data_IF_200414125916
#
_entry.id   IF_200414125916
#
_cell.length_a   1.000
_cell.length_b   1.000
_cell.length_c   1.000
_cell.angle_alpha   90.00
_cell.angle_beta   90.00
_cell.angle_gamma   90.00
#
_symmetry.space_group_name_H-M   'P 1'
#
loop_
_entity.id
_entity.type
_entity.pdbx_description
1 polymer ?
#
# COMPACT_ATOMS: atom_id res chain seq x y z
N UNK A 1 10.55 10.92 -3.79
CA UNK A 1 9.36 10.58 -2.79
C UNK A 1 8.11 11.74 -2.09
N UNK A 2 8.84 12.78 -1.46
CA UNK A 2 7.70 13.77 -0.51
C UNK A 2 7.77 14.73 -1.18
N UNK A 3 8.65 15.02 -2.73
CA UNK A 3 7.66 15.90 -3.29
C UNK A 3 6.50 15.76 -3.97
N UNK A 4 5.73 14.41 -3.96
CA UNK A 4 4.66 14.61 -4.16
C UNK A 4 3.90 14.81 -3.82
N UNK A 5 4.00 14.78 -2.60
CA UNK A 5 3.06 15.66 -1.53
C UNK A 5 3.06 17.19 -1.68
N UNK A 6 4.16 18.09 -2.12
CA UNK A 6 4.34 19.21 -2.09
C UNK A 6 3.34 19.74 -3.33
N UNK A 7 4.05 19.27 -4.96
CA UNK A 7 3.31 19.12 -6.06
C UNK A 7 1.44 19.52 -5.75
N UNK A 8 1.52 18.51 -4.91
CA UNK A 8 -0.36 18.31 -4.96
C UNK A 8 -0.79 18.99 -3.43
N UNK A 9 0.04 19.94 -2.98
CA UNK A 9 -0.76 21.03 -2.16
C UNK A 9 -0.74 20.30 -0.64
N UNK A 10 -0.15 19.19 -0.03
CA UNK A 10 -0.60 18.67 1.08
C UNK A 10 0.51 18.65 2.15
N UNK A 11 1.02 20.08 2.25
CA UNK A 11 2.45 20.51 3.13
C UNK A 11 2.42 19.74 4.15
N UNK A 12 1.12 20.21 4.83
CA UNK A 12 0.85 19.42 6.60
C UNK A 12 1.42 18.10 6.58
N UNK A 13 1.07 17.31 5.59
CA UNK A 13 1.79 15.28 5.74
C UNK A 13 3.13 15.48 5.06
N UNK A 14 3.97 16.65 4.77
CA UNK A 14 5.45 16.37 4.63
C UNK A 14 5.80 15.85 5.64
N UNK A 15 5.78 16.44 6.83
CA UNK A 15 6.87 15.62 8.45
C UNK A 15 6.49 14.08 8.09
N UNK A 16 4.86 13.38 7.99
CA UNK A 16 4.91 12.27 8.01
C UNK A 16 5.89 11.50 6.64
N UNK A 17 5.47 12.57 5.71
CA UNK A 17 5.75 11.55 4.40
C UNK A 17 7.51 11.46 4.46
N UNK A 18 7.94 12.42 5.43
CA UNK A 18 9.77 12.49 5.56
C UNK A 18 9.93 11.23 5.98
N UNK A 19 9.14 11.31 7.44
CA UNK A 19 9.31 9.40 8.19
C UNK A 19 9.43 7.83 7.53
N UNK A 20 8.10 8.39 6.48
CA UNK A 20 7.90 6.96 6.01
C UNK A 20 8.48 6.78 4.77
N UNK A 21 9.22 7.96 4.04
CA UNK A 21 9.88 7.45 2.74
C UNK A 21 11.25 6.39 2.74
N UNK A 22 12.04 6.60 4.18
CA UNK A 22 13.17 6.27 3.94
C UNK A 22 12.87 4.67 3.87
N UNK A 23 11.88 4.01 4.39
CA UNK A 23 10.64 2.64 4.53
C UNK A 23 10.79 2.27 3.74
N UNK A 24 9.42 3.12 2.62
CA UNK A 24 9.49 2.71 1.16
C UNK A 24 10.63 2.46 0.36
N UNK A 25 11.38 3.07 0.20
CA UNK A 25 13.03 2.86 -0.39
C UNK A 25 13.54 1.78 -0.21
N UNK A 26 13.81 1.35 1.29
CA UNK A 26 14.39 0.43 1.63
C UNK A 26 13.57 -0.97 1.80
N UNK A 27 12.67 -1.16 1.96
CA UNK A 27 11.71 -2.41 1.74
C UNK A 27 11.43 -2.75 0.38
N UNK A 28 11.13 -1.17 -0.68
CA UNK A 28 11.01 -1.29 -2.08
C UNK A 28 12.18 -2.44 -2.52
N UNK A 29 13.38 -1.93 -2.19
CA UNK A 29 14.93 -2.62 -2.12
C UNK A 29 14.60 -4.08 -2.53
N UNK A 30 14.16 -4.19 -0.85
CA UNK A 30 13.78 -5.88 -0.61
C UNK A 30 13.02 -7.21 -1.33
N UNK A 31 12.08 -5.90 -1.66
CA UNK A 31 11.10 -6.76 -2.46
C UNK A 31 10.90 -6.53 -3.93
N UNK A 32 12.24 -6.37 -4.50
CA UNK A 32 12.12 -5.95 -5.73
C UNK A 32 11.11 -4.99 -6.66
N UNK A 33 10.89 -3.93 -5.87
CA UNK A 33 9.34 -3.67 -6.03
C UNK A 33 9.52 -2.14 -5.99
N UNK A 34 9.74 -1.62 -7.09
CA UNK A 34 9.80 0.17 -7.15
C UNK A 34 9.21 1.12 -6.44
N UNK A 35 9.45 1.82 -5.50
CA UNK A 35 8.90 2.04 -4.18
C UNK A 35 8.25 3.54 -4.72
N UNK A 36 8.30 4.13 -5.71
CA UNK A 36 7.61 4.74 -6.42
C UNK A 36 6.28 4.28 -6.75
N UNK A 37 6.23 3.09 -7.25
CA UNK A 37 4.74 2.56 -7.21
C UNK A 37 4.06 2.20 -5.85
N UNK A 38 4.89 1.96 -4.88
CA UNK A 38 3.93 1.58 -3.63
C UNK A 38 3.74 3.08 -2.75
N UNK A 39 4.65 4.04 -3.31
CA UNK A 39 4.78 5.32 -2.80
C UNK A 39 3.49 5.90 -3.51
N UNK A 40 3.31 5.47 -4.88
CA UNK A 40 1.81 6.29 -5.11
C UNK A 40 0.70 5.44 -4.76
N UNK A 41 1.08 4.41 -4.43
CA UNK A 41 -0.42 3.50 -4.02
C UNK A 41 -0.80 4.14 -2.78
N UNK A 42 0.05 4.23 -1.74
CA UNK A 42 -0.17 4.74 -0.45
C UNK A 42 -0.50 6.04 -0.44
N UNK A 43 -0.21 6.91 -1.30
CA UNK A 43 -0.78 7.85 -1.71
C UNK A 43 -2.17 8.23 -1.92
N UNK A 44 -2.59 7.31 -2.74
CA UNK A 44 -3.99 7.23 -3.16
C UNK A 44 -4.90 6.86 -2.04
N UNK A 45 -4.15 5.36 -1.85
CA UNK A 45 -5.29 4.85 -0.47
C UNK A 45 -5.90 5.69 0.53
N UNK A 46 -4.58 6.63 1.47
CA UNK A 46 -4.83 7.53 2.47
C UNK A 46 -5.01 8.23 2.30
N UNK A 47 -4.94 9.01 0.67
CA UNK A 47 -5.72 10.31 0.31
C UNK A 47 -4.45 11.46 1.33
N UNK A 48 -3.21 10.85 0.52
CA UNK A 48 -1.99 11.65 0.71
C UNK A 48 -1.94 11.74 2.23
N UNK A 49 -1.78 10.78 3.06
CA UNK A 49 -1.61 10.28 4.62
C UNK A 49 -2.76 11.49 5.43
N UNK A 50 -3.78 11.56 4.74
CA UNK A 50 -5.43 12.66 5.87
C UNK A 50 -5.28 11.70 6.29
N UNK A 51 -5.84 10.63 5.55
CA UNK A 51 -7.00 9.28 5.70
C UNK A 51 -8.16 9.86 6.24
N UNK A 52 -9.22 9.73 5.26
CA UNK A 52 -10.79 10.42 4.98
C UNK A 52 -11.83 9.00 5.00
N UNK A 53 -11.05 7.38 5.20
CA UNK A 53 -12.10 6.75 4.75
C UNK A 53 -11.85 5.39 6.02
N UNK A 54 -12.14 4.32 6.26
CA UNK A 54 -12.63 3.27 7.04
C UNK A 54 -11.35 3.15 7.95
N UNK A 55 -10.20 3.23 7.57
CA UNK A 55 -9.00 3.26 7.81
C UNK A 55 -8.71 4.08 8.35
N UNK A 56 -8.19 4.43 9.85
CA UNK A 56 -8.05 5.04 10.80
C UNK A 56 -6.46 5.54 10.85
N UNK A 57 -5.32 6.91 10.73
CA UNK A 57 -3.62 7.02 10.74
C UNK A 57 -3.27 6.57 11.56
N UNK A 58 -3.51 5.34 12.75
CA UNK A 58 -3.23 4.91 13.86
C UNK A 58 -3.19 3.45 13.52
N UNK A 59 -3.82 3.53 12.41
CA UNK A 59 -3.57 1.91 12.55
C UNK A 59 -2.41 1.24 11.56
N UNK A 60 -1.18 1.98 11.25
CA UNK A 60 -0.45 2.11 10.18
C UNK A 60 -0.60 1.02 9.04
N UNK A 61 -2.01 1.16 8.58
CA UNK A 61 -2.27 0.58 7.25
C UNK A 61 -2.84 2.16 6.46
N UNK A 62 -1.26 1.53 5.55
CA UNK A 62 -1.07 2.99 4.36
C UNK A 62 -1.34 2.09 2.65
N UNK A 63 -2.13 0.97 3.14
CA UNK A 63 -3.01 0.26 1.80
C UNK A 63 -4.11 -0.25 1.95
N UNK A 64 -4.73 0.17 2.60
CA UNK A 64 -5.86 -0.74 2.70
C UNK A 64 -6.49 -2.18 2.97
N UNK A 65 -5.70 -2.78 3.36
CA UNK A 65 -5.52 -4.16 3.49
C UNK A 65 -6.30 -4.26 4.89
N UNK A 66 -7.49 -5.15 4.20
CA UNK A 66 -8.51 -5.61 5.45
C UNK A 66 -9.83 -4.51 5.04
N UNK A 67 -9.64 -3.69 4.40
CA UNK A 67 -10.66 -2.27 4.58
C UNK A 67 -11.41 -2.59 3.36
N UNK A 68 -12.39 -3.57 3.60
CA UNK A 68 -13.53 -3.89 2.21
C UNK A 68 -15.01 -3.39 2.19
N UNK A 69 -14.88 -2.36 3.52
CA UNK A 69 -16.44 -2.35 4.22
C UNK A 69 -17.56 -3.19 4.90
N UNK A 70 -16.80 -4.48 4.90
CA UNK A 70 -17.11 -5.47 6.07
C UNK A 70 -17.57 -4.70 7.57
N UNK A 71 -18.39 -4.76 7.98
CA UNK A 71 -18.77 -4.39 9.65
C UNK A 71 -18.19 -5.42 10.72
N UNK A 72 -17.70 -5.21 11.69
CA UNK A 72 -17.96 -6.20 13.17
C UNK A 72 -19.22 -6.09 13.50
N UNK A 73 -19.73 -7.28 14.16
CA UNK A 73 -20.83 -7.24 15.18
C UNK A 73 -20.96 -5.97 15.74
N UNK A 74 -20.03 -5.03 16.74
CA UNK A 74 -20.55 -3.81 17.53
C UNK A 74 -21.15 -2.67 16.31
N UNK A 75 -20.53 -2.98 14.93
CA UNK A 75 -20.56 -1.92 14.03
C UNK A 75 -19.89 -1.15 13.26
N UNK A 76 -18.84 -1.29 13.99
CA UNK A 76 -17.22 -0.82 13.75
C UNK A 76 -16.66 -1.22 11.99
N UNK A 77 -16.14 -0.65 11.46
CA UNK A 77 -15.67 -1.16 10.06
C UNK A 77 -14.14 -2.09 9.94
N UNK A 78 -14.17 -3.20 9.12
CA UNK A 78 -13.32 -4.16 9.82
C UNK A 78 -11.88 -3.16 9.02
N UNK A 79 -10.94 -3.66 9.15
CA UNK A 79 -9.58 -3.50 8.80
C UNK A 79 -8.32 -3.95 9.17
N UNK A 80 -7.65 -4.32 8.45
CA UNK A 80 -5.67 -4.61 9.00
C UNK A 80 -5.42 -3.53 9.75
N UNK A 81 -4.49 -3.76 10.89
CA UNK A 81 -3.99 -3.09 11.81
C UNK A 81 -2.68 -3.62 11.99
N UNK A 82 -1.11 -2.34 12.28
CA UNK A 82 0.17 -2.59 12.10
C UNK A 82 0.43 -2.10 13.59
N UNK A 83 1.12 -2.83 14.11
CA UNK A 83 2.22 -2.23 15.66
C UNK A 83 2.67 -1.22 15.07
N UNK A 84 3.73 -0.61 13.97
CA UNK A 84 4.62 0.11 13.51
C UNK A 84 4.29 0.53 12.14
N UNK A 85 4.68 2.20 11.80
CA UNK A 85 4.86 2.38 10.34
C UNK A 85 5.83 1.24 9.84
N UNK A 86 6.84 0.94 9.84
CA UNK A 86 7.52 0.03 9.21
C UNK A 86 6.49 -1.28 8.87
N UNK A 87 6.38 -1.75 10.02
CA UNK A 87 5.00 -3.31 9.46
C UNK A 87 4.21 -2.54 8.69
N UNK A 88 3.59 -1.91 8.98
CA UNK A 88 2.58 -1.21 7.92
C UNK A 88 3.19 -1.14 6.27
N UNK A 89 4.33 -0.42 6.47
CA UNK A 89 5.15 -0.58 4.65
C UNK A 89 5.57 -2.10 4.78
N UNK A 90 5.87 -3.11 5.40
CA UNK A 90 6.39 -4.40 4.94
C UNK A 90 5.23 -4.89 4.68
N UNK A 91 4.13 -4.94 5.17
CA UNK A 91 2.86 -5.24 4.81
C UNK A 91 1.97 -5.02 3.66
N UNK A 92 2.28 -3.73 3.23
CA UNK A 92 2.03 -3.17 1.85
C UNK A 92 3.12 -3.70 0.42
N UNK A 93 4.33 -4.24 0.83
CA UNK A 93 5.10 -4.74 -0.10
C UNK A 93 4.76 -6.19 -0.14
N UNK A 94 4.30 -6.33 0.80
CA UNK A 94 4.21 -8.14 0.65
C UNK A 94 2.37 -8.35 0.23
N UNK A 95 1.87 -8.00 0.01
CA UNK A 95 0.37 -7.88 -0.47
C UNK A 95 0.94 -7.36 -1.50
N UNK A 96 1.48 -6.46 -2.34
CA UNK A 96 1.82 -6.50 -3.58
C UNK A 96 2.35 -7.85 -4.51
N UNK A 97 3.41 -8.27 -3.63
CA UNK A 97 4.08 -9.38 -3.93
C UNK A 97 3.56 -10.05 -4.22
N UNK A 98 2.64 -10.46 -3.52
CA UNK A 98 1.45 -11.52 -3.87
C UNK A 98 0.71 -12.13 -4.89
N UNK A 99 0.09 -10.41 -5.39
CA UNK A 99 -0.52 -10.05 -6.47
C UNK A 99 0.69 -9.93 -7.92
N UNK A 100 2.01 -9.30 -7.78
CA UNK A 100 3.44 -9.47 -9.32
C UNK A 100 3.80 -10.33 -8.85
N UNK A 101 4.21 -11.61 -8.09
CA UNK A 101 5.49 -12.30 -8.00
C UNK A 101 4.88 -13.75 -7.63
N UNK A 102 5.65 -14.44 -8.93
CA UNK A 102 4.56 -15.95 -9.04
C UNK A 102 5.19 -16.90 -7.36
N UNK A 103 6.14 -16.48 -6.99
CA UNK A 103 6.86 -16.90 -5.59
C UNK A 103 6.94 -16.22 -4.83
N UNK A 104 7.19 -16.78 -3.28
CA UNK A 104 7.61 -15.74 -2.65
C UNK A 104 8.81 -14.97 -2.68
N UNK A 105 8.94 -14.02 -2.19
CA UNK A 105 10.28 -12.81 -2.65
C UNK A 105 11.33 -12.90 -1.56
N UNK A 106 10.84 -13.06 -0.15
CA UNK A 106 11.75 -12.83 0.77
C UNK A 106 10.93 -13.59 2.12
N UNK A 107 11.37 -13.57 3.30
CA UNK A 107 10.80 -14.57 4.56
C UNK A 107 9.60 -13.21 5.23
N UNK A 108 9.41 -11.98 4.49
CA UNK A 108 7.92 -11.62 4.77
C UNK A 108 7.01 -11.42 4.03
N UNK A 109 6.84 -12.54 3.11
CA UNK A 109 5.92 -13.42 2.62
C UNK A 109 4.81 -13.65 3.08
N UNK A 110 4.24 -13.84 4.40
CA UNK A 110 3.68 -14.61 5.08
C UNK A 110 2.53 -13.86 5.82
N UNK A 111 1.83 -14.46 6.59
CA UNK A 111 0.72 -13.96 7.46
C UNK A 111 0.82 -13.03 8.70
N UNK A 112 2.00 -13.28 9.06
CA UNK A 112 3.06 -12.60 10.48
C UNK A 112 2.70 -10.88 10.00
N UNK A 113 3.45 -10.99 8.50
CA UNK A 113 3.86 -9.36 7.93
C UNK A 113 2.26 -8.70 6.75
N UNK A 114 1.39 -9.92 6.24
CA UNK A 114 0.15 -9.76 5.53
C UNK A 114 -0.91 -10.38 6.09
N UNK A 115 -1.64 -10.31 7.05
CA UNK A 115 -3.22 -11.13 7.27
C UNK A 115 -3.47 -11.83 6.27
N UNK A 116 -3.14 -11.22 4.85
CA UNK A 116 -4.28 -11.45 4.05
C UNK A 116 -2.98 -12.41 2.62
N UNK A 117 -2.17 -12.55 3.13
CA UNK A 117 -1.39 -13.38 2.45
C UNK A 117 -1.72 -14.78 3.09
N UNK A 118 -2.39 -15.43 2.49
CA UNK A 118 -2.78 -16.65 2.21
C UNK A 118 -2.33 -18.17 1.78
N UNK A 119 -1.88 -19.00 2.43
CA UNK A 119 -1.05 -20.06 1.34
C UNK A 119 0.30 -20.26 1.27
N UNK A 120 0.54 -21.13 0.69
CA UNK A 120 1.57 -21.52 0.54
C UNK A 120 2.45 -20.64 -0.96
N UNK A 121 1.43 -20.38 -1.60
CA UNK A 121 1.67 -19.85 -3.06
C UNK A 121 1.07 -18.46 -3.23
N UNK A 122 1.68 -17.44 -4.22
CA UNK A 122 1.23 -16.22 -4.50
C UNK A 122 0.05 -16.69 -5.44
N UNK A 123 -1.03 -15.74 -5.41
CA UNK A 123 -2.09 -14.85 -6.37
C UNK A 123 -1.34 -15.21 -7.53
N UNK A 124 -0.74 -14.80 -7.83
CA UNK A 124 0.22 -14.09 -8.97
C UNK A 124 -1.11 -13.84 -10.48
N UNK A 125 -1.18 -12.82 -10.52
CA UNK A 125 -1.92 -12.29 -11.76
C UNK A 125 -1.29 -11.57 -13.03
N UNK A 126 0.01 -11.49 -12.61
CA UNK A 126 1.02 -10.84 -13.76
C UNK A 126 2.02 -9.72 -13.28
N UNK A 127 3.01 -9.39 -13.84
CA UNK A 127 3.92 -8.61 -13.59
C UNK A 127 3.36 -6.78 -14.24
N UNK A 128 2.79 -6.84 -15.11
CA UNK A 128 1.80 -5.47 -15.27
C UNK A 128 0.95 -4.75 -13.69
N UNK A 129 1.36 -3.71 -13.41
CA UNK A 129 0.34 -2.86 -12.20
C UNK A 129 -1.06 -3.16 -12.76
N UNK A 130 -1.64 -3.06 -14.13
CA UNK A 130 -2.97 -3.44 -14.58
C UNK A 130 -3.76 -4.57 -14.15
N UNK A 131 -2.93 -5.67 -13.53
CA UNK A 131 -3.61 -6.63 -12.45
C UNK A 131 -4.36 -6.16 -11.25
N UNK A 132 -4.15 -5.18 -10.31
CA UNK A 132 -4.56 -4.63 -9.35
C UNK A 132 -5.80 -3.91 -9.37
N UNK A 133 -6.37 -3.39 -10.73
CA UNK A 133 -7.66 -3.27 -11.22
C UNK A 133 -8.44 -4.06 -10.72
N UNK A 134 -9.41 -4.09 -9.83
CA UNK A 134 -10.98 -4.66 -9.73
C UNK A 134 -10.27 -5.99 -8.48
N UNK A 135 -8.91 -5.60 -8.42
CA UNK A 135 -8.67 -7.03 -7.24
C UNK A 135 -7.93 -6.42 -5.84
N UNK A 136 -7.15 -5.16 -5.97
CA UNK A 136 -6.93 -4.69 -4.95
C UNK A 136 -7.98 -3.52 -4.06
N UNK A 137 -8.48 -2.69 -5.56
CA UNK A 137 -10.27 -1.93 -5.29
C UNK A 137 -10.76 -2.53 -6.05
N UNK A 138 -12.33 -1.97 -6.09
CA UNK A 138 -13.47 -3.00 -7.21
C UNK A 138 -12.91 -1.30 -8.20
N UNK A 139 -12.82 -0.58 -8.73
CA UNK A 139 -12.45 -0.06 -9.53
C UNK A 139 -11.26 -0.22 -10.99
N UNK A 140 -12.42 -0.62 -12.07
CA UNK A 140 -11.43 -0.90 -13.07
C UNK A 140 -10.15 -0.10 -13.57
N UNK A 141 -10.35 0.87 -12.97
CA UNK A 141 -9.13 2.27 -13.55
C UNK A 141 -8.41 2.41 -12.13
N UNK A 142 -8.10 1.78 -11.06
CA UNK A 142 -7.72 2.29 -10.66
C UNK A 142 -5.91 2.83 -9.99
N UNK A 143 -5.64 1.64 -11.31
CA UNK A 143 -3.86 1.64 -11.38
C UNK A 143 -3.82 3.45 -11.92
N UNK A 144 -4.56 3.31 -12.82
CA UNK A 144 -4.56 4.62 -13.70
C UNK A 144 -4.17 5.83 -12.30
N UNK A 145 -4.97 6.40 -11.54
CA UNK A 145 -4.51 7.52 -10.34
C UNK A 145 -3.12 6.84 -9.80
N UNK A 146 -2.58 5.55 -9.36
CA UNK A 146 -1.26 5.39 -9.27
C UNK A 146 -0.07 5.54 -10.44
N UNK A 147 -0.44 5.41 -11.10
CA UNK A 147 0.50 5.47 -12.52
C UNK A 147 0.87 6.92 -12.63
N UNK A 148 -0.47 7.88 -12.43
CA UNK A 148 -0.78 9.49 -12.55
C UNK A 148 0.35 9.90 -11.60
N UNK A 149 0.33 9.48 -10.16
CA UNK A 149 1.02 9.73 -8.81
C UNK A 149 2.23 9.61 -9.42
N UNK A 150 2.97 8.04 -9.64
CA UNK A 150 3.98 7.89 -10.09
C UNK A 150 5.11 8.58 -10.92
N UNK A 151 4.25 9.44 -12.23
CA UNK A 151 4.85 9.98 -12.98
C UNK A 151 5.11 11.37 -12.67
N UNK A 152 4.65 11.66 -11.46
CA UNK A 152 4.92 13.30 -11.02
C UNK A 152 5.71 12.99 -10.16
N UNK A 153 6.66 11.61 -9.46
CA UNK A 153 7.49 11.23 -8.71
C UNK A 153 9.20 11.08 -9.57
N UNK A 154 8.98 10.94 -10.93
CA UNK A 154 9.64 10.60 -11.42
C UNK A 154 10.20 12.08 -12.59
N UNK A 155 9.35 12.95 -12.57
CA UNK A 155 9.41 13.82 -13.39
C UNK A 155 9.52 15.45 -12.26
#
# INVERSE_FOLDING_TARGET
LVDLFRKRGFTAQVPKAQELAPLYITWGRKFNIRADIAWAQMAHETGFLRFGGIVPPDANNFAGIGATGAKNPDGTYKFDRFATPELGVIAHYAHLAWYVFPDHVNEYCNQQYDPRHFGNRHRYLGENLGVLNRRWAPSPTYTDQIIRFANMIGG
#
